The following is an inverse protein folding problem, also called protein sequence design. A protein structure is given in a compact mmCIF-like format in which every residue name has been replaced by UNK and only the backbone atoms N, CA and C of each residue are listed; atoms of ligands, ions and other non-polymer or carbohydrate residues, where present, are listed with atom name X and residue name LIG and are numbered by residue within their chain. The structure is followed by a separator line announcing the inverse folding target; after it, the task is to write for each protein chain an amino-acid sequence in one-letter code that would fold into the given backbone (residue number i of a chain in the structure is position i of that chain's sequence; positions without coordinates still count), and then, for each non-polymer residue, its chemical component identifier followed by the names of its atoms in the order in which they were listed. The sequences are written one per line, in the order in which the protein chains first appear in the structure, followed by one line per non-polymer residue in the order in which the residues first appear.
data_IF_131911505858
#
_entry.id   IF_131911505858
#
_cell.length_a   1.000
_cell.length_b   1.000
_cell.length_c   1.000
_cell.angle_alpha   90.00
_cell.angle_beta   90.00
_cell.angle_gamma   90.00
#
_symmetry.space_group_name_H-M   'P 1'
#
loop_
_entity.id
_entity.type
_entity.pdbx_description
1 polymer ?
#
# COMPACT_ATOMS: atom_id res chain seq x y z
N UNK A 1 -6.33 6.01 -0.88
CA UNK A 1 -7.92 6.36 -0.64
C UNK A 1 -7.78 7.88 0.19
N UNK A 2 -9.38 8.40 0.04
CA UNK A 2 -9.68 9.25 0.59
C UNK A 2 -11.27 8.81 1.54
N UNK A 3 -10.95 9.09 2.87
CA UNK A 3 -12.40 9.48 3.50
C UNK A 3 -13.68 10.45 3.43
N UNK A 4 -14.81 9.61 2.68
CA UNK A 4 -15.67 10.83 1.90
C UNK A 4 -15.93 11.52 3.41
N UNK A 5 -16.10 11.25 5.01
CA UNK A 5 -16.70 11.65 6.10
C UNK A 5 -15.64 12.69 6.60
N UNK A 6 -14.23 12.64 6.58
CA UNK A 6 -13.33 13.52 7.13
C UNK A 6 -12.21 14.23 5.98
N UNK A 7 -12.14 13.64 5.18
CA UNK A 7 -11.17 14.17 4.12
C UNK A 7 -10.38 13.49 4.04
N UNK A 8 -9.75 12.68 5.34
CA UNK A 8 -8.61 11.91 5.28
C UNK A 8 -8.09 10.82 4.29
N UNK A 9 -6.59 11.48 3.59
CA UNK A 9 -6.29 10.47 2.25
C UNK A 9 -5.19 9.79 3.30
N UNK A 10 -4.66 8.50 3.09
CA UNK A 10 -3.97 7.23 2.95
C UNK A 10 -4.36 5.98 2.76
N UNK A 11 -3.03 4.88 2.43
CA UNK A 11 -3.27 3.99 2.02
C UNK A 11 -4.54 2.85 2.74
N UNK A 12 -4.70 2.42 1.64
CA UNK A 12 -5.82 1.17 1.47
C UNK A 12 -5.59 0.06 2.79
N UNK A 13 -5.00 0.09 3.01
CA UNK A 13 -4.47 -1.06 4.29
C UNK A 13 -4.22 -0.39 5.66
N UNK A 14 -4.36 0.54 5.89
CA UNK A 14 -4.55 1.97 7.05
C UNK A 14 -5.92 2.21 7.09
N UNK A 15 -7.14 1.77 6.23
CA UNK A 15 -8.05 1.45 6.29
C UNK A 15 -9.01 0.07 6.46
N UNK A 16 -9.01 -0.03 8.12
CA UNK A 16 -9.44 -1.40 8.46
C UNK A 16 -10.84 -2.01 7.94
N UNK A 17 -10.98 -3.21 7.77
CA UNK A 17 -11.89 -3.81 6.61
C UNK A 17 -12.53 -4.86 8.07
N UNK A 18 -13.95 -3.99 7.86
CA UNK A 18 -14.95 -4.94 8.83
C UNK A 18 -16.02 -5.87 8.25
N UNK A 19 -15.52 -7.16 8.04
CA UNK A 19 -16.53 -7.73 7.48
C UNK A 19 -17.85 -8.43 8.28
N UNK A 20 -17.98 -7.46 9.50
CA UNK A 20 -18.81 -7.78 10.04
C UNK A 20 -20.52 -7.15 9.95
N UNK A 21 -19.96 -6.26 8.89
CA UNK A 21 -20.94 -5.29 8.65
C UNK A 21 -21.37 -5.53 7.13
N UNK A 22 -22.54 -5.34 6.84
CA UNK A 22 -23.29 -5.73 5.80
C UNK A 22 -22.91 -4.96 4.58
N UNK A 23 -22.15 -5.56 3.27
CA UNK A 23 -21.34 -4.81 2.40
C UNK A 23 -22.55 -3.62 1.80
N UNK A 24 -22.44 -2.89 1.58
CA UNK A 24 -22.78 -1.12 0.80
C UNK A 24 -23.55 -1.78 -0.71
N UNK A 25 -24.24 -0.53 -0.76
CA UNK A 25 -24.89 -1.10 -2.61
C UNK A 25 -24.03 -1.36 -3.08
N UNK A 26 -24.22 -1.88 -4.20
CA UNK A 26 -22.96 -2.49 -5.48
C UNK A 26 -21.42 -3.74 -5.38
N UNK A 27 -21.73 -3.99 -3.81
CA UNK A 27 -21.01 -5.01 -3.36
C UNK A 27 -19.63 -4.17 -2.82
N UNK A 28 -20.03 -3.28 -2.31
CA UNK A 28 -18.83 -2.47 -1.63
C UNK A 28 -18.71 -2.46 0.02
N UNK A 29 -17.38 -2.49 -0.08
CA UNK A 29 -17.26 -3.04 1.49
C UNK A 29 -16.71 -2.18 2.44
N UNK A 30 -16.93 -1.90 3.59
CA UNK A 30 -16.76 -1.60 4.78
C UNK A 30 -15.58 -1.38 5.43
N UNK A 31 -15.32 -0.05 5.06
CA UNK A 31 -14.03 0.11 5.95
C UNK A 31 -13.64 1.06 7.31
N UNK A 32 -12.90 0.83 7.98
CA UNK A 32 -12.67 2.04 9.23
C UNK A 32 -12.24 2.84 9.15
N UNK A 33 -12.42 4.56 8.91
CA UNK A 33 -11.32 5.66 8.76
C UNK A 33 -10.34 5.56 9.72
N UNK A 34 -9.14 5.88 9.51
CA UNK A 34 -7.98 5.81 11.16
C UNK A 34 -8.15 6.98 11.86
N UNK A 35 -8.64 8.17 11.04
CA UNK A 35 -8.44 9.34 11.79
C UNK A 35 -10.36 9.70 12.05
N UNK A 36 -11.28 9.02 11.73
CA UNK A 36 -12.35 10.05 12.47
C UNK A 36 -13.09 8.44 12.93
N UNK A 37 -12.71 7.25 12.66
CA UNK A 37 -13.51 5.94 13.02
C UNK A 37 -14.77 5.55 12.15
N UNK A 38 -15.33 6.61 11.07
CA UNK A 38 -16.23 6.50 10.49
C UNK A 38 -16.06 4.94 9.77
N UNK A 39 -17.59 4.62 8.84
CA UNK A 39 -17.24 3.76 7.77
C UNK A 39 -17.29 4.41 6.55
N UNK A 40 -16.64 4.14 5.72
CA UNK A 40 -16.54 4.13 4.04
C UNK A 40 -16.82 3.10 3.52
N UNK A 41 -17.55 3.31 2.71
CA UNK A 41 -17.67 2.06 1.61
C UNK A 41 -17.10 2.08 0.32
N UNK A 42 -16.11 1.33 -0.32
CA UNK A 42 -15.56 1.26 -1.42
C UNK A 42 -15.56 -0.03 -2.28
N UNK A 43 -16.36 0.16 -3.28
CA UNK A 43 -16.17 -1.04 -4.02
C UNK A 43 -14.57 -1.90 -4.50
N UNK A 44 -15.25 -2.91 -4.69
CA UNK A 44 -13.80 -3.92 -4.85
C UNK A 44 -12.94 -3.84 -6.05
N UNK A 45 -13.13 -3.23 -7.18
CA UNK A 45 -12.93 -2.94 -8.28
C UNK A 45 -11.86 -1.74 -7.87
N UNK A 46 -12.54 -0.59 -7.47
CA UNK A 46 -12.15 0.49 -6.53
C UNK A 46 -10.92 0.15 -5.82
N UNK A 47 -10.96 -0.64 -4.55
CA UNK A 47 -10.05 -1.22 -4.29
C UNK A 47 -8.79 -1.72 -4.53
N UNK A 48 -9.27 -2.86 -5.69
CA UNK A 48 -8.18 -3.03 -6.83
C UNK A 48 -7.86 -1.93 -7.49
N UNK A 49 -8.14 -0.72 -8.11
CA UNK A 49 -7.42 0.16 -8.47
C UNK A 49 -6.74 0.42 -7.76
N UNK A 50 -6.92 1.29 -6.36
CA UNK A 50 -6.57 1.83 -5.28
C UNK A 50 -5.17 1.40 -4.77
N UNK A 51 -5.35 -0.31 -4.65
CA UNK A 51 -4.10 -1.10 -4.70
C UNK A 51 -3.10 -0.90 -5.63
N UNK A 52 -3.40 -1.19 -6.68
CA UNK A 52 -2.87 -0.77 -7.98
C UNK A 52 -1.82 0.59 -8.20
N UNK A 53 -2.62 1.61 -8.04
CA UNK A 53 -1.95 3.01 -7.91
C UNK A 53 -1.11 3.32 -6.88
N UNK A 54 -1.37 2.77 -5.77
CA UNK A 54 -0.72 2.99 -4.44
C UNK A 54 0.36 1.86 -4.39
N UNK A 55 0.34 0.82 -5.23
CA UNK A 55 1.59 0.19 -5.20
C UNK A 55 2.96 0.97 -6.24
N UNK A 56 2.06 1.10 -7.24
CA UNK A 56 2.92 2.30 -8.30
C UNK A 56 3.79 3.20 -7.41
N UNK A 57 3.03 4.15 -7.09
CA UNK A 57 3.67 5.13 -5.94
C UNK A 57 4.42 4.46 -4.83
N UNK A 58 4.49 3.59 -4.21
CA UNK A 58 5.53 3.11 -3.01
C UNK A 58 6.52 1.99 -3.88
N UNK A 59 6.13 1.97 -5.29
CA UNK A 59 7.30 1.43 -6.12
C UNK A 59 8.19 2.69 -6.50
N UNK A 60 8.07 3.53 -7.35
CA UNK A 60 9.06 4.94 -7.59
C UNK A 60 9.30 5.35 -6.50
N UNK A 61 8.54 5.63 -5.76
CA UNK A 61 9.79 5.82 -4.07
C UNK A 61 10.63 5.25 -3.59
N UNK A 62 10.21 3.84 -3.89
CA UNK A 62 11.17 2.98 -2.77
C UNK A 62 12.55 3.06 -4.13
N UNK A 63 12.05 2.81 -5.37
CA UNK A 63 13.17 3.19 -6.27
C UNK A 63 13.91 4.47 -5.61
N UNK A 64 13.52 5.77 -5.98
CA UNK A 64 14.38 6.57 -5.72
C UNK A 64 14.64 6.86 -4.27
N UNK A 65 14.33 6.32 -3.36
CA UNK A 65 15.19 5.94 -2.07
C UNK A 65 16.62 5.51 -2.31
N UNK A 66 16.43 4.38 -2.89
CA UNK A 66 17.40 2.97 -3.20
C UNK A 66 18.43 3.84 -3.90
N UNK A 67 18.26 4.51 -5.00
CA UNK A 67 19.05 5.10 -5.83
C UNK A 67 19.45 6.63 -5.35
N UNK A 68 18.72 7.16 -4.74
CA UNK A 68 19.80 8.44 -3.88
C UNK A 68 21.24 7.95 -2.93
N UNK A 69 20.80 6.57 -2.40
CA UNK A 69 22.07 6.34 -1.68
C UNK A 69 21.82 6.59 -0.21
N UNK A 70 20.85 7.26 0.46
CA UNK A 70 20.84 7.97 1.49
C UNK A 70 19.81 7.78 2.53
N UNK A 71 19.40 6.34 2.78
CA UNK A 71 18.08 5.84 3.47
C UNK A 71 18.66 5.13 4.74
N UNK A 72 17.41 5.31 5.44
CA UNK A 72 16.91 4.71 7.03
C UNK A 72 16.83 3.75 6.64
N UNK A 73 17.88 2.31 6.72
CA UNK A 73 17.42 0.42 6.33
C UNK A 73 15.77 0.30 7.07
N UNK A 74 15.10 0.89 8.44
CA UNK A 74 14.35 0.69 8.61
C UNK A 74 12.84 0.86 7.97
N UNK A 75 13.04 2.16 7.41
CA UNK A 75 12.02 2.80 6.87
C UNK A 75 12.03 2.01 5.09
N UNK A 76 13.18 1.47 4.90
CA UNK A 76 12.58 0.82 3.42
C UNK A 76 12.24 -0.65 3.66
N UNK A 77 12.83 -1.33 4.62
CA UNK A 77 11.77 -2.51 4.80
C UNK A 77 10.61 -2.65 5.18
N UNK A 78 9.75 -1.13 5.82
CA UNK A 78 8.44 -1.06 6.17
C UNK A 78 8.22 -0.75 4.55
N UNK A 79 8.53 -0.54 3.83
CA UNK A 79 7.92 0.04 2.71
C UNK A 79 8.18 -0.99 1.67
N UNK A 80 9.06 -2.04 1.56
CA UNK A 80 9.26 -3.32 1.19
C UNK A 80 8.28 -4.50 1.54
N UNK A 81 7.74 -4.17 3.26
CA UNK A 81 6.62 -4.96 3.36
C UNK A 81 5.40 -4.91 2.93
N UNK A 82 5.29 -3.67 2.62
CA UNK A 82 3.60 -2.86 2.20
C UNK A 82 3.66 -3.43 0.70
N UNK A 83 4.81 -3.22 0.00
CA UNK A 83 4.64 -3.87 -1.40
C UNK A 83 4.48 -5.27 -1.37
N UNK A 84 5.14 -6.19 -0.96
CA UNK A 84 5.05 -7.13 -0.72
C UNK A 84 3.84 -8.00 -0.55
N UNK A 85 2.97 -7.16 0.33
CA UNK A 85 1.24 -7.21 0.64
C UNK A 85 0.57 -7.01 -0.23
N UNK A 86 0.79 -5.63 -0.95
CA UNK A 86 0.05 -5.59 -2.65
C UNK A 86 0.44 -6.26 -3.80
N UNK A 87 1.74 -6.97 -3.61
CA UNK A 87 1.89 -7.86 -4.96
C UNK A 87 1.12 -9.42 -4.37
N UNK A 88 0.22 -9.69 -3.35
CA UNK A 88 -0.62 -10.59 -3.16
C UNK A 88 -1.78 -10.30 -3.34
N UNK A 89 -2.43 -8.82 -3.38
CA UNK A 89 -3.39 -8.44 -3.58
C UNK A 89 -3.43 -7.83 -4.87
N UNK A 90 -2.59 -7.69 -5.97
CA UNK A 90 -2.82 -7.20 -7.08
C UNK A 90 -1.72 -8.00 -7.90
N UNK A 91 -1.88 -8.65 -9.53
CA UNK A 91 -0.97 -9.14 -10.36
C UNK A 91 -0.37 -8.00 -10.98
N UNK A 92 -0.43 -7.20 -11.03
CA UNK A 92 -0.62 -6.37 -12.18
C UNK A 92 0.64 -5.40 -12.50
N UNK A 93 1.35 -5.44 -10.78
CA UNK A 93 2.91 -5.03 -11.02
C UNK A 93 3.93 -5.70 -9.98
N UNK A 94 3.39 -7.50 -10.24
CA UNK A 94 4.44 -8.12 -9.31
C UNK A 94 5.42 -8.64 -9.84
N UNK A 95 5.44 -8.60 -11.12
CA UNK A 95 7.21 -8.40 -11.63
C UNK A 95 7.99 -7.63 -11.23
N UNK A 96 7.20 -6.20 -11.08
CA UNK A 96 8.12 -4.82 -11.02
C UNK A 96 8.22 -4.98 -9.70
N UNK A 97 7.77 -5.11 -8.40
CA UNK A 97 8.03 -5.01 -6.92
C UNK A 97 8.52 -6.25 -6.66
N UNK A 98 8.79 -7.31 -7.40
CA UNK A 98 9.92 -8.56 -7.34
C UNK A 98 11.10 -8.14 -7.56
N UNK A 99 11.43 -7.19 -8.95
CA UNK A 99 12.72 -6.66 -9.57
C UNK A 99 13.40 -5.72 -8.12
N UNK A 100 13.00 -4.13 -7.82
CA UNK A 100 12.83 -3.55 -7.11
C UNK A 100 13.20 -4.15 -5.66
N UNK A 101 12.55 -4.84 -5.18
CA UNK A 101 12.68 -5.27 -3.78
C UNK A 101 13.92 -6.19 -3.39
N UNK A 102 14.04 -7.21 -4.45
CA UNK A 102 15.86 -7.56 -4.68
C UNK A 102 16.17 -6.66 -4.69
N UNK A 103 16.61 -5.45 -5.87
CA UNK A 103 17.23 -4.14 -6.02
C UNK A 103 17.39 -3.44 -4.92
N UNK A 104 16.47 -3.10 -4.03
CA UNK A 104 16.51 -2.70 -2.51
C UNK A 104 17.12 -3.49 -1.56
N UNK A 105 16.93 -4.88 -1.31
CA UNK A 105 17.63 -5.82 -0.39
C UNK A 105 19.33 -5.95 -0.62
N UNK A 106 19.50 -5.99 -2.11
CA UNK A 106 21.02 -5.78 -2.22
C UNK A 106 21.82 -4.54 -1.73
N UNK A 107 21.17 -3.19 -1.90
CA UNK A 107 21.43 -2.26 -1.75
C UNK A 107 21.64 -1.96 0.04
N UNK A 108 20.43 -2.73 0.29
CA UNK A 108 20.87 -2.80 2.50
C UNK A 108 21.91 -3.56 2.66
N UNK A 109 22.23 -4.40 1.64
CA UNK A 109 23.29 -5.46 2.30
C UNK A 109 24.50 -4.64 2.55
N UNK A 110 24.90 -4.18 0.92
CA UNK A 110 25.97 -3.44 0.87
C UNK A 110 26.34 -2.35 2.03
N UNK A 111 25.34 -1.87 2.59
CA UNK A 111 25.06 -1.01 3.69
C UNK A 111 25.55 -1.37 5.31
N UNK A 112 25.64 -2.63 5.69
CA UNK A 112 25.92 -3.50 6.71
C UNK A 112 27.24 -4.15 6.74
N UNK A 113 28.06 -3.19 7.04
CA UNK A 113 29.56 -2.93 7.14
C UNK A 113 30.04 -2.31 7.06
#
# INVERSE_FOLDING_TARGET
MRCQKCGYVGLINEFELDLTVAAGPSGQYPRICPKCKEYNYFSKEWEKLSVDDEALFLLQELKQIVDSGDFEVSKIKEKINTLLEYKRKSFRYSLDITQVVEYANKKIEGKGE
#
